data_IF_999206021012
#
_entry.id   IF_999206021012
#
_cell.length_a   1.000
_cell.length_b   1.000
_cell.length_c   1.000
_cell.angle_alpha   90.00
_cell.angle_beta   90.00
_cell.angle_gamma   90.00
#
_symmetry.space_group_name_H-M   'P 1'
#
loop_
_entity.id
_entity.type
_entity.pdbx_description
1 polymer ?
#
# COMPACT_ATOMS: atom_id res chain seq x y z
N UNK A 1 -14.99 -22.59 16.04
CA UNK A 1 -13.91 -22.13 15.79
C UNK A 1 -14.12 -20.64 16.33
N UNK A 2 -12.59 -19.99 16.87
CA UNK A 2 -12.84 -18.48 17.34
C UNK A 2 -12.30 -17.86 15.70
N UNK A 3 -13.52 -17.25 15.27
CA UNK A 3 -12.98 -16.23 14.44
C UNK A 3 -12.07 -15.93 14.07
N UNK A 4 -11.46 -16.05 13.21
CA UNK A 4 -9.82 -15.84 12.72
C UNK A 4 -9.85 -14.02 12.39
N UNK A 5 -11.00 -13.49 11.83
CA UNK A 5 -11.38 -12.63 11.09
C UNK A 5 -12.70 -11.98 11.38
N UNK A 6 -12.87 -10.66 11.51
CA UNK A 6 -13.70 -10.23 11.99
C UNK A 6 -14.15 -8.87 10.69
N UNK A 7 -15.58 -8.60 10.44
CA UNK A 7 -16.03 -7.41 9.47
C UNK A 7 -16.90 -6.61 10.47
N UNK A 8 -16.89 -5.53 10.10
CA UNK A 8 -18.13 -4.30 10.57
C UNK A 8 -18.08 -3.78 9.06
N UNK A 9 -19.55 -3.20 8.98
CA UNK A 9 -20.11 -2.69 7.98
C UNK A 9 -20.64 -1.42 8.20
N UNK A 10 -19.84 0.03 7.29
CA UNK A 10 -20.74 1.20 7.83
C UNK A 10 -20.93 1.54 6.13
N UNK A 11 -22.42 2.22 6.00
CA UNK A 11 -22.82 2.47 4.95
C UNK A 11 -23.75 3.51 4.69
N UNK A 12 -24.01 4.01 3.89
CA UNK A 12 -25.08 4.96 3.39
C UNK A 12 -26.28 4.18 2.58
N UNK A 13 -26.94 3.30 3.65
CA UNK A 13 -27.83 2.26 2.84
C UNK A 13 -29.17 3.01 2.50
N UNK A 14 -29.76 4.06 3.07
CA UNK A 14 -30.80 5.33 1.96
C UNK A 14 -30.80 5.48 1.12
N UNK A 15 -31.06 5.44 -0.15
CA UNK A 15 -30.74 6.32 -1.54
C UNK A 15 -31.87 7.03 -2.00
N UNK A 16 -31.68 8.24 -2.28
CA UNK A 16 -32.91 8.88 -2.42
C UNK A 16 -33.31 8.70 -3.89
N UNK A 17 -34.96 8.62 -4.36
CA UNK A 17 -35.51 7.69 -5.43
C UNK A 17 -34.31 7.90 -6.57
N UNK A 18 -34.60 7.49 -7.76
CA UNK A 18 -33.99 6.95 -8.67
C UNK A 18 -31.95 7.40 -8.53
N UNK A 19 -31.69 7.15 -7.60
CA UNK A 19 -30.17 7.13 -7.29
C UNK A 19 -29.64 5.63 -7.57
N UNK A 20 -28.63 5.23 -7.77
CA UNK A 20 -28.05 3.73 -7.72
C UNK A 20 -26.48 3.62 -7.34
N UNK A 21 -26.59 4.43 -6.84
CA UNK A 21 -25.14 4.58 -6.32
C UNK A 21 -24.45 4.22 -4.19
N UNK A 22 -23.96 3.08 -4.57
CA UNK A 22 -24.14 2.48 -2.93
C UNK A 22 -22.32 2.62 -2.46
N UNK A 23 -22.23 3.53 -1.39
CA UNK A 23 -21.17 3.77 -0.36
C UNK A 23 -21.00 2.82 0.58
N UNK A 24 -20.12 1.47 0.87
CA UNK A 24 -19.88 0.71 2.09
C UNK A 24 -18.30 0.77 2.23
N UNK A 25 -18.30 0.63 3.46
CA UNK A 25 -16.71 1.11 4.21
C UNK A 25 -16.58 -0.70 4.92
N UNK A 26 -16.19 -1.22 4.64
CA UNK A 26 -16.04 -2.89 5.12
C UNK A 26 -14.81 -2.73 6.17
N UNK A 27 -14.61 -2.80 7.33
CA UNK A 27 -13.22 -2.65 8.48
C UNK A 27 -13.77 -4.45 8.70
N UNK A 28 -11.89 -4.77 8.66
CA UNK A 28 -11.79 -5.95 8.86
C UNK A 28 -10.60 -5.94 9.79
N UNK A 29 -10.81 -6.67 10.87
CA UNK A 29 -9.60 -7.25 11.60
C UNK A 29 -9.23 -8.61 11.86
N UNK A 30 -7.58 -8.75 12.03
CA UNK A 30 -7.89 -10.30 12.21
C UNK A 30 -7.41 -10.31 13.76
N UNK A 31 -7.83 -11.68 14.14
CA UNK A 31 -7.76 -11.88 15.52
C UNK A 31 -6.11 -12.05 16.37
N UNK A 32 -6.18 -12.48 17.17
CA UNK A 32 -5.04 -12.50 17.69
C UNK A 32 -4.83 -14.30 17.41
N UNK A 33 -5.58 -14.88 17.45
CA UNK A 33 -5.77 -16.12 17.28
C UNK A 33 -5.45 -16.44 15.52
N UNK A 34 -5.87 -15.81 14.97
CA UNK A 34 -6.06 -15.59 13.78
C UNK A 34 -4.20 -16.85 12.92
N UNK A 35 -3.30 -15.79 13.82
CA UNK A 35 -1.79 -16.57 13.51
C UNK A 35 -1.78 -17.79 14.09
N UNK A 36 -2.32 -18.54 15.15
CA UNK A 36 -1.96 -19.89 15.98
C UNK A 36 -2.73 -21.11 14.34
N UNK A 37 -3.76 -20.50 13.48
CA UNK A 37 -4.41 -22.10 12.67
C UNK A 37 -3.97 -21.47 11.29
N UNK A 38 -3.99 -20.54 10.80
CA UNK A 38 -3.17 -20.55 9.47
C UNK A 38 -1.52 -19.84 9.31
N UNK A 39 -0.71 -20.73 9.69
CA UNK A 39 0.55 -20.81 9.13
C UNK A 39 1.10 -21.07 7.87
N UNK A 40 1.52 -20.19 7.59
CA UNK A 40 2.35 -20.07 6.22
C UNK A 40 3.20 -20.96 5.79
N UNK A 41 3.57 -21.96 4.38
CA UNK A 41 4.60 -22.41 4.37
C UNK A 41 5.85 -22.37 4.89
N UNK A 42 6.17 -21.17 5.82
CA UNK A 42 7.06 -20.15 6.06
C UNK A 42 7.80 -19.07 5.35
N UNK A 43 8.57 -17.75 5.84
CA UNK A 43 8.80 -17.40 5.02
C UNK A 43 10.21 -16.65 4.32
N UNK A 44 9.89 -15.86 3.42
CA UNK A 44 10.83 -16.11 2.16
C UNK A 44 11.13 -14.08 2.12
N UNK A 45 11.95 -13.54 2.02
CA UNK A 45 12.21 -12.28 2.81
C UNK A 45 13.56 -12.17 1.49
N UNK A 46 12.97 -10.88 0.79
CA UNK A 46 14.64 -10.58 -0.55
C UNK A 46 14.59 -9.51 -0.40
N UNK A 47 15.85 -8.99 -0.49
CA UNK A 47 16.53 -7.99 -0.38
C UNK A 47 16.84 -7.20 -2.00
N UNK A 48 16.60 -6.23 -2.40
CA UNK A 48 16.86 -6.06 -3.73
C UNK A 48 17.66 -4.39 -3.76
N UNK A 49 18.66 -4.48 -3.53
CA UNK A 49 19.16 -3.34 -3.20
C UNK A 49 20.20 -2.61 -4.82
N UNK A 50 19.71 -1.48 -5.22
CA UNK A 50 20.27 -0.62 -5.78
C UNK A 50 22.03 -0.46 -5.65
N UNK A 51 22.68 -0.83 -6.47
CA UNK A 51 24.15 -0.38 -6.62
C UNK A 51 24.34 -0.04 -7.98
N UNK A 52 23.56 1.08 -8.40
CA UNK A 52 23.70 1.98 -9.69
C UNK A 52 25.03 2.63 -9.28
N UNK A 53 26.04 3.50 -10.15
CA UNK A 53 27.23 4.73 -10.05
C UNK A 53 26.20 5.64 -8.94
N UNK A 54 24.77 5.95 -9.31
CA UNK A 54 24.19 6.89 -8.14
C UNK A 54 24.34 7.03 -6.84
N UNK A 55 25.10 5.41 -6.12
CA UNK A 55 24.79 4.70 -4.99
C UNK A 55 25.92 4.75 -4.34
N UNK A 56 27.30 5.62 -5.35
CA UNK A 56 28.95 5.61 -4.61
C UNK A 56 29.20 6.23 -3.80
N UNK A 57 29.75 6.03 -3.04
CA UNK A 57 30.15 6.83 -1.38
C UNK A 57 29.53 6.28 -0.44
N UNK A 58 28.85 7.23 0.79
CA UNK A 58 28.21 7.18 1.84
C UNK A 58 27.03 6.17 1.65
N UNK A 59 25.92 6.39 0.60
CA UNK A 59 24.81 5.69 -0.03
C UNK A 59 25.05 3.85 0.76
N UNK A 60 26.30 3.49 -0.70
CA UNK A 60 26.03 2.21 -0.86
C UNK A 60 26.90 1.78 0.38
N UNK A 61 27.64 1.85 1.03
CA UNK A 61 28.48 1.62 2.68
C UNK A 61 27.41 1.91 3.52
N UNK A 62 26.37 2.65 3.50
CA UNK A 62 24.99 2.33 4.56
C UNK A 62 24.32 1.34 4.39
N UNK A 63 24.07 1.13 3.02
CA UNK A 63 23.31 -0.11 2.35
C UNK A 63 23.74 -0.55 2.91
N UNK A 64 24.84 -1.27 2.43
CA UNK A 64 25.66 -2.74 2.81
C UNK A 64 25.23 -2.84 4.77
N UNK A 65 25.83 -1.74 5.48
CA UNK A 65 25.76 -1.94 7.01
C UNK A 65 24.12 -2.51 7.58
N UNK A 66 22.98 -1.32 6.42
CA UNK A 66 21.66 -1.78 7.03
C UNK A 66 21.43 -3.32 6.60
N UNK A 67 21.92 -3.96 5.60
CA UNK A 67 21.77 -5.22 4.93
C UNK A 67 21.85 -6.07 5.42
N UNK A 68 23.59 -6.24 6.34
CA UNK A 68 24.20 -6.52 7.56
C UNK A 68 23.00 -6.45 8.65
N UNK A 69 22.65 -5.38 8.66
CA UNK A 69 21.70 -5.79 10.35
C UNK A 69 20.55 -6.30 9.68
N UNK A 70 20.00 -6.21 8.57
CA UNK A 70 18.57 -6.57 8.75
C UNK A 70 18.65 -8.14 8.48
N UNK A 71 19.81 -8.85 7.89
CA UNK A 71 19.74 -10.58 8.16
C UNK A 71 20.34 -10.77 9.29
N UNK A 72 21.10 -9.67 10.00
CA UNK A 72 21.15 -10.24 11.95
C UNK A 72 19.95 -10.56 12.41
N UNK A 73 18.62 -9.91 12.01
CA UNK A 73 17.31 -9.55 12.93
C UNK A 73 16.32 -10.70 12.02
N UNK A 74 16.99 -11.07 10.94
CA UNK A 74 16.18 -12.51 10.49
C UNK A 74 15.64 -13.64 11.46
N UNK A 75 15.02 -14.11 11.82
CA UNK A 75 14.85 -15.42 12.54
C UNK A 75 15.59 -16.65 11.48
N UNK A 76 15.62 -17.83 12.35
CA UNK A 76 16.36 -18.88 11.72
C UNK A 76 15.12 -19.76 11.03
N UNK A 77 13.59 -19.38 11.24
CA UNK A 77 12.30 -19.72 10.60
C UNK A 77 12.13 -18.63 9.42
N UNK A 78 13.33 -18.34 8.97
CA UNK A 78 12.77 -17.18 7.79
C UNK A 78 13.65 -17.59 6.57
N UNK A 79 13.54 -17.88 5.80
CA UNK A 79 14.58 -17.97 4.37
C UNK A 79 14.86 -16.66 4.02
N UNK A 80 16.13 -16.16 3.02
CA UNK A 80 16.10 -15.10 2.45
C UNK A 80 17.16 -15.19 1.02
N UNK A 81 17.03 -13.91 0.66
CA UNK A 81 18.12 -13.72 -0.37
C UNK A 81 18.20 -12.49 -1.00
N UNK A 82 19.54 -12.10 -1.37
CA UNK A 82 20.01 -10.82 -1.52
C UNK A 82 20.40 -10.54 -3.24
N UNK A 83 19.78 -9.73 -3.92
CA UNK A 83 20.08 -8.99 -5.13
C UNK A 83 20.54 -8.11 -4.95
N UNK A 84 21.90 -7.41 -5.93
CA UNK A 84 22.31 -6.39 -6.05
C UNK A 84 21.82 -6.04 -7.64
N UNK A 85 21.13 -4.55 -7.93
CA UNK A 85 20.49 -4.25 -8.82
C UNK A 85 20.90 -3.44 -9.44
N UNK A 86 21.64 -3.14 -10.95
CA UNK A 86 21.99 -2.29 -11.49
C UNK A 86 21.47 -2.32 -13.26
N UNK A 87 22.54 -2.00 -14.09
CA UNK A 87 21.70 -2.85 -15.64
C UNK A 87 21.73 -4.28 -15.62
N UNK A 88 22.50 -5.16 -14.83
CA UNK A 88 22.06 -6.12 -14.47
C UNK A 88 21.93 -6.77 -13.26
N UNK A 89 21.92 -7.71 -12.94
CA UNK A 89 21.26 -8.33 -11.49
C UNK A 89 22.31 -9.17 -11.04
N UNK A 90 22.84 -9.04 -10.27
CA UNK A 90 24.03 -10.20 -9.43
C UNK A 90 23.39 -10.84 -8.08
N UNK A 91 23.36 -11.96 -7.92
CA UNK A 91 23.19 -12.83 -6.84
C UNK A 91 23.83 -12.94 -5.95
N UNK A 92 23.52 -12.22 -4.57
CA UNK A 92 24.36 -11.66 -3.61
C UNK A 92 24.49 -12.84 -2.59
N UNK A 93 23.25 -13.63 -2.06
CA UNK A 93 23.18 -14.60 -1.46
C UNK A 93 22.24 -15.38 -2.33
N UNK A 94 22.21 -16.49 -2.07
CA UNK A 94 20.84 -17.80 -2.74
C UNK A 94 19.99 -16.92 -1.78
N UNK A 95 18.80 -18.13 -2.08
CA UNK A 95 17.60 -18.56 -0.74
C UNK A 95 18.09 -19.60 -0.41
N UNK A 96 18.02 -19.13 1.01
CA UNK A 96 18.85 -20.00 2.12
C UNK A 96 17.96 -19.89 3.63
N UNK A 97 18.07 -20.54 4.34
CA UNK A 97 17.55 -19.77 5.98
C UNK A 97 18.35 -19.16 6.43
N UNK A 98 18.11 -18.10 7.87
CA UNK A 98 18.59 -17.30 8.06
C UNK A 98 19.25 -18.54 9.46
N UNK A 99 20.29 -19.41 9.15
CA UNK A 99 21.10 -19.96 9.82
C UNK A 99 22.85 -18.70 10.26
N UNK A 100 23.08 -19.04 11.34
CA UNK A 100 24.36 -19.08 11.21
C UNK A 100 25.88 -18.76 10.18
N UNK A 101 25.43 -19.87 9.70
CA UNK A 101 26.64 -20.02 8.48
C UNK A 101 25.94 -19.32 7.21
N UNK A 102 24.69 -19.33 6.59
CA UNK A 102 24.01 -18.81 5.70
C UNK A 102 24.38 -17.19 6.34
N UNK A 103 23.99 -16.49 7.38
CA UNK A 103 24.13 -15.47 7.24
C UNK A 103 25.31 -14.95 7.30
N UNK A 104 26.58 -15.34 7.76
CA UNK A 104 28.10 -15.29 7.51
C UNK A 104 28.59 -15.35 6.26
N UNK A 105 28.15 -16.17 5.65
CA UNK A 105 28.25 -15.68 4.12
C UNK A 105 27.41 -14.59 3.77
N UNK A 106 26.42 -14.60 3.59
CA UNK A 106 25.77 -13.05 3.17
C UNK A 106 26.92 -11.42 3.50
N UNK A 107 27.13 -12.23 5.06
CA UNK A 107 27.88 -10.64 5.53
C UNK A 107 29.33 -10.41 4.41
N UNK A 108 29.77 -12.15 4.52
CA UNK A 108 31.18 -11.56 3.33
C UNK A 108 30.79 -11.25 1.75
N UNK A 109 29.45 -11.60 1.27
CA UNK A 109 29.08 -11.42 0.06
C UNK A 109 28.73 -10.01 -0.20
N UNK A 110 27.69 -9.39 1.33
CA UNK A 110 27.38 -8.07 0.50
C UNK A 110 28.86 -6.97 0.86
N UNK A 111 30.03 -7.20 1.62
CA UNK A 111 31.30 -6.37 1.62
C UNK A 111 31.70 -6.02 0.25
N UNK A 112 32.01 -7.36 0.01
CA UNK A 112 31.72 -7.04 -1.86
C UNK A 112 31.03 -6.31 -2.73
N UNK A 113 29.93 -5.82 -2.67
CA UNK A 113 29.27 -5.26 -3.72
C UNK A 113 29.97 -3.68 -3.75
N UNK A 114 30.44 -3.28 -4.69
CA UNK A 114 30.59 -1.98 -5.38
C UNK A 114 29.51 -1.13 -6.12
N UNK A 115 29.29 -0.46 -6.28
CA UNK A 115 28.19 0.92 -6.85
C UNK A 115 28.84 1.18 -8.11
N UNK A 116 27.88 0.47 -9.40
CA UNK A 116 28.68 0.79 -10.83
C UNK A 116 27.69 0.62 -11.93
N UNK A 117 27.18 1.03 -12.78
CA UNK A 117 26.41 0.96 -13.66
C UNK A 117 24.96 1.44 -13.73
N UNK A 118 24.20 1.50 -14.50
CA UNK A 118 22.66 2.56 -14.42
C UNK A 118 21.50 1.44 -13.61
N UNK A 119 20.38 1.88 -13.74
CA UNK A 119 18.97 1.25 -13.26
C UNK A 119 18.18 0.68 -13.80
N UNK A 120 18.34 -0.91 -13.70
CA UNK A 120 16.97 -1.31 -14.87
C UNK A 120 16.23 -2.35 -13.69
N UNK A 121 14.90 -1.44 -13.40
CA UNK A 121 14.10 -2.08 -12.25
C UNK A 121 13.62 -3.84 -12.75
N UNK A 122 12.99 -3.58 -13.95
CA UNK A 122 12.58 -5.16 -14.60
C UNK A 122 13.50 -6.26 -14.61
N UNK A 123 14.41 -6.28 -14.54
CA UNK A 123 15.70 -7.22 -14.31
C UNK A 123 15.37 -7.54 -12.99
N UNK A 124 15.69 -6.64 -11.90
CA UNK A 124 15.25 -6.99 -10.60
C UNK A 124 14.54 -7.50 -10.02
N UNK A 125 12.89 -7.03 -10.60
CA UNK A 125 11.78 -7.58 -10.49
C UNK A 125 11.41 -9.28 -10.83
N UNK A 126 12.27 -8.91 -12.31
CA UNK A 126 12.46 -10.72 -13.37
C UNK A 126 12.90 -11.47 -11.70
N UNK A 127 14.11 -11.41 -11.62
CA UNK A 127 15.45 -12.41 -10.42
C UNK A 127 14.53 -12.51 -9.47
N UNK A 128 13.79 -11.37 -9.05
CA UNK A 128 12.84 -11.68 -7.37
C UNK A 128 11.97 -12.48 -8.08
N UNK A 129 11.50 -12.76 -8.73
CA UNK A 129 10.45 -13.90 -8.89
C UNK A 129 10.93 -14.88 -9.33
N UNK A 130 11.98 -14.93 -9.72
CA UNK A 130 12.41 -16.12 -9.92
C UNK A 130 13.01 -16.83 -8.70
N UNK A 131 13.40 -15.95 -7.53
CA UNK A 131 13.53 -16.89 -6.66
C UNK A 131 12.33 -17.10 -5.15
N UNK A 132 11.68 -16.19 -5.81
CA UNK A 132 10.38 -16.43 -4.72
C UNK A 132 9.55 -17.87 -5.29
N UNK A 133 9.44 -17.87 -6.32
CA UNK A 133 8.74 -19.15 -6.89
C UNK A 133 9.78 -20.61 -6.39
N UNK A 134 10.90 -20.81 -5.62
CA UNK A 134 11.23 -21.61 -4.97
C UNK A 134 10.34 -22.15 -3.40
N UNK A 135 9.84 -21.00 -2.75
CA UNK A 135 9.32 -20.89 -1.57
C UNK A 135 7.51 -20.87 -1.74
N UNK A 136 6.53 -22.14 -2.88
CA UNK A 136 5.21 -21.55 -2.91
C UNK A 136 4.58 -21.59 -1.81
N UNK A 137 3.68 -20.59 -1.04
CA UNK A 137 3.01 -20.22 -0.28
C UNK A 137 3.44 -19.98 1.04
N UNK A 138 4.92 -19.81 1.27
CA UNK A 138 5.62 -19.05 1.92
C UNK A 138 4.58 -17.31 1.78
N UNK A 139 4.90 -16.51 3.24
CA UNK A 139 4.80 -15.60 3.07
C UNK A 139 5.55 -14.94 2.51
N UNK A 140 6.01 -14.22 1.06
CA UNK A 140 6.58 -13.44 0.56
C UNK A 140 6.74 -11.94 -0.13
N UNK A 141 8.22 -11.35 1.00
CA UNK A 141 8.09 -10.02 1.63
C UNK A 141 9.54 -9.62 0.25
N UNK A 142 9.13 -8.47 -0.91
CA UNK A 142 10.81 -8.32 -0.99
C UNK A 142 10.86 -6.41 -0.19
N UNK A 143 11.98 -6.32 -0.45
CA UNK A 143 12.49 -4.69 0.27
C UNK A 143 13.29 -4.62 -1.21
N UNK A 144 13.01 -2.76 -1.48
CA UNK A 144 13.38 -2.37 -2.95
C UNK A 144 14.11 -1.41 -2.36
N UNK A 145 15.22 -0.84 -2.43
CA UNK A 145 15.66 0.34 -2.33
C UNK A 145 16.73 0.57 -3.64
N UNK A 146 16.39 1.91 -3.68
CA UNK A 146 16.98 2.77 -4.63
C UNK A 146 17.36 4.25 -4.64
N UNK A 147 18.50 4.47 -4.89
CA UNK A 147 18.53 6.33 -4.86
C UNK A 147 18.35 7.06 -6.49
N UNK A 148 18.01 6.08 -7.40
CA UNK A 148 18.07 6.85 -8.62
C UNK A 148 16.58 5.93 -9.20
N UNK A 149 16.65 6.84 -10.66
CA UNK A 149 15.02 6.62 -11.31
C UNK A 149 15.60 5.51 -12.49
N UNK A 150 14.69 4.63 -12.86
CA UNK A 150 14.74 3.78 -13.70
C UNK A 150 15.10 4.31 -14.85
N UNK A 151 15.73 3.20 -15.90
CA UNK A 151 16.13 3.55 -16.98
C UNK A 151 14.72 3.91 -18.12
N UNK A 152 14.84 5.12 -18.72
CA UNK A 152 13.70 5.42 -19.73
C UNK A 152 13.37 4.48 -20.76
N UNK A 153 14.40 3.71 -21.30
CA UNK A 153 14.30 2.39 -21.99
C UNK A 153 13.74 1.32 -21.65
N UNK A 154 13.78 1.04 -20.54
CA UNK A 154 12.91 0.03 -19.35
C UNK A 154 11.87 0.22 -19.15
N UNK A 155 11.29 0.88 -19.21
CA UNK A 155 9.47 1.60 -19.29
C UNK A 155 8.40 0.54 -19.39
N UNK A 156 8.99 0.01 -20.56
CA UNK A 156 7.80 -0.64 -21.00
C UNK A 156 8.10 -2.69 -20.79
N UNK A 157 9.24 -2.26 -20.49
CA UNK A 157 9.64 -3.87 -19.73
C UNK A 157 9.40 -4.30 -18.09
N UNK A 158 9.65 -2.89 -17.72
CA UNK A 158 9.46 -2.62 -15.88
C UNK A 158 7.36 -2.76 -15.94
N UNK A 159 6.62 -2.63 -16.18
CA UNK A 159 5.03 -2.32 -16.94
C UNK A 159 4.72 -4.24 -16.67
N UNK A 160 5.23 -4.66 -17.87
CA UNK A 160 5.00 -6.00 -18.12
C UNK A 160 5.93 -7.14 -17.40
N UNK A 161 7.08 -6.44 -16.74
CA UNK A 161 7.26 -7.45 -15.70
C UNK A 161 6.25 -7.23 -13.97
N UNK A 162 5.36 -5.84 -13.67
CA UNK A 162 5.15 -5.83 -12.65
C UNK A 162 3.63 -6.82 -13.17
N UNK A 163 3.10 -6.89 -13.96
CA UNK A 163 1.91 -7.63 -14.04
C UNK A 163 2.50 -9.09 -14.01
N UNK A 164 3.53 -9.37 -14.29
CA UNK A 164 4.04 -10.80 -14.13
C UNK A 164 4.06 -11.24 -12.72
N UNK A 165 4.87 -10.27 -11.95
CA UNK A 165 5.28 -9.80 -10.60
C UNK A 165 3.62 -10.11 -9.79
N UNK A 166 2.74 -9.94 -10.27
CA UNK A 166 1.12 -9.27 -9.52
C UNK A 166 1.31 -10.91 -8.59
N UNK A 167 0.28 -10.62 -7.26
CA UNK A 167 0.22 -12.12 -6.19
C UNK A 167 1.45 -12.75 -6.51
N UNK A 168 3.06 -12.62 -6.78
CA UNK A 168 4.02 -13.32 -6.72
C UNK A 168 5.16 -13.21 -5.46
N UNK A 169 5.02 -11.89 -4.88
CA UNK A 169 4.79 -11.48 -4.00
C UNK A 169 4.88 -10.03 -3.54
N UNK A 170 5.01 -9.61 -2.14
CA UNK A 170 5.22 -8.25 -2.07
C UNK A 170 6.19 -7.38 -1.84
N UNK A 171 6.07 -6.11 -2.13
CA UNK A 171 7.47 -5.17 -2.57
C UNK A 171 7.55 -4.20 -1.91
N UNK A 172 8.03 -3.51 -0.35
CA UNK A 172 7.71 -2.35 -0.06
C UNK A 172 9.38 -2.13 -1.44
N UNK A 173 9.13 -0.38 -1.51
CA UNK A 173 9.84 0.36 -2.29
C UNK A 173 10.28 1.64 -1.16
N UNK A 174 11.84 1.59 -1.32
CA UNK A 174 11.96 2.82 -0.76
C UNK A 174 13.29 3.36 -1.18
N UNK A 175 12.87 4.96 -1.13
CA UNK A 175 13.82 5.63 -2.29
C UNK A 175 14.82 6.65 -1.20
N UNK A 176 16.08 6.59 -1.52
CA UNK A 176 17.13 7.19 -0.92
C UNK A 176 17.67 8.74 -1.34
N UNK A 177 17.55 9.39 -0.66
CA UNK A 177 17.53 11.06 -1.00
C UNK A 177 16.63 11.45 -2.02
N UNK A 178 16.67 12.26 -2.79
CA UNK A 178 15.76 13.00 -3.47
C UNK A 178 16.15 12.73 -5.26
N UNK A 179 17.10 11.97 -5.90
CA UNK A 179 16.98 11.62 -7.05
C UNK A 179 15.76 10.53 -8.12
N UNK A 180 15.50 9.97 -7.23
CA UNK A 180 14.24 8.96 -7.19
C UNK A 180 13.03 9.48 -7.81
N UNK A 181 12.01 8.87 -8.34
CA UNK A 181 10.75 9.63 -8.44
C UNK A 181 9.82 8.67 -7.97
N UNK A 182 8.44 9.68 -7.39
CA UNK A 182 7.63 9.02 -6.35
C UNK A 182 6.45 8.52 -6.87
N UNK A 183 6.24 8.84 -8.33
CA UNK A 183 5.33 7.91 -8.87
C UNK A 183 5.90 6.79 -9.51
N UNK A 184 6.81 6.43 -9.82
CA UNK A 184 7.51 4.88 -10.13
C UNK A 184 7.78 3.94 -9.27
N UNK A 185 8.13 4.58 -7.74
CA UNK A 185 7.67 3.67 -6.61
C UNK A 185 6.80 3.27 -6.49
N UNK A 186 5.82 4.45 -6.41
CA UNK A 186 4.37 3.91 -5.67
C UNK A 186 3.93 3.12 -7.29
N UNK A 187 3.79 3.25 -8.05
CA UNK A 187 3.38 2.22 -9.06
C UNK A 187 4.13 0.63 -8.54
N UNK A 188 5.12 0.28 -8.85
CA UNK A 188 6.01 -0.92 -8.17
C UNK A 188 5.40 -1.53 -6.84
N UNK A 189 5.15 -0.57 -6.23
CA UNK A 189 4.97 -0.82 -4.81
C UNK A 189 3.00 -0.86 -4.36
N UNK A 190 2.46 -0.42 -5.30
CA UNK A 190 1.07 -0.10 -5.93
C UNK A 190 0.52 -1.31 -5.78
N UNK A 191 0.93 -1.80 -7.32
CA UNK A 191 1.05 -3.22 -7.96
C UNK A 191 1.50 -5.02 -7.19
N UNK A 192 2.65 -4.43 -6.03
CA UNK A 192 2.86 -5.54 -5.75
C UNK A 192 2.78 -5.67 -4.02
N UNK A 193 1.51 -4.71 -3.52
CA UNK A 193 0.89 -4.97 -2.36
C UNK A 193 1.61 -4.37 -1.71
N UNK A 194 2.75 -3.37 -1.52
CA UNK A 194 3.40 -2.70 -0.61
C UNK A 194 3.61 -1.79 -0.48
N UNK A 195 4.20 -1.21 0.26
CA UNK A 195 4.47 0.48 0.44
C UNK A 195 5.55 1.32 -0.39
N UNK A 196 5.52 2.73 -0.09
CA UNK A 196 6.53 3.62 -0.89
C UNK A 196 6.84 4.78 0.55
N UNK A 197 8.39 4.64 0.98
CA UNK A 197 8.73 5.84 1.46
C UNK A 197 10.28 5.92 1.18
N UNK A 198 10.07 7.52 1.76
CA UNK A 198 11.42 8.51 1.69
C UNK A 198 12.11 7.89 2.52
N UNK A 199 13.76 7.46 2.49
CA UNK A 199 14.49 7.88 3.63
C UNK A 199 15.80 8.74 3.38
N UNK A 200 15.69 10.10 4.16
CA UNK A 200 16.00 11.53 3.93
C UNK A 200 17.21 11.26 3.50
N UNK A 201 18.42 10.44 4.33
CA UNK A 201 19.02 10.27 4.46
C UNK A 201 19.74 8.81 4.76
N UNK A 202 20.62 8.60 4.16
CA UNK A 202 21.48 7.30 4.19
C UNK A 202 21.64 6.46 5.86
N UNK A 203 21.75 7.23 6.85
CA UNK A 203 22.00 6.81 8.31
C UNK A 203 20.19 6.70 9.14
N UNK A 204 19.37 6.81 7.86
CA UNK A 204 17.87 6.11 8.42
C UNK A 204 17.66 4.79 7.78
N UNK A 205 18.15 4.51 6.85
CA UNK A 205 18.61 3.09 6.29
C UNK A 205 18.12 2.12 6.94
N UNK A 206 18.84 1.66 8.28
CA UNK A 206 18.77 1.06 9.29
C UNK A 206 17.27 0.61 9.74
N UNK A 207 16.97 2.07 10.24
CA UNK A 207 15.52 1.92 11.05
C UNK A 207 14.59 1.51 10.17
N UNK A 208 14.39 2.52 9.37
CA UNK A 208 13.67 1.61 8.37
C UNK A 208 13.51 0.51 7.70
N UNK A 209 14.45 -0.24 7.52
CA UNK A 209 14.45 -1.41 7.50
C UNK A 209 14.30 -2.39 8.52
N UNK A 210 14.87 -1.68 9.32
CA UNK A 210 14.40 -2.72 10.99
C UNK A 210 12.17 -2.42 10.82
N UNK A 211 11.78 -1.47 10.68
CA UNK A 211 10.67 -1.32 10.90
C UNK A 211 9.63 -2.30 10.11
N UNK A 212 10.24 -2.56 8.64
CA UNK A 212 9.58 -3.17 7.03
C UNK A 212 9.80 -4.60 7.74
N UNK A 213 10.98 -5.27 8.40
CA UNK A 213 11.24 -6.22 8.95
C UNK A 213 10.33 -6.83 10.08
N UNK A 214 10.12 -6.38 10.89
CA UNK A 214 9.06 -6.32 12.53
C UNK A 214 7.57 -6.18 11.73
N UNK A 215 7.34 -5.76 10.39
CA UNK A 215 5.82 -5.87 9.78
C UNK A 215 5.75 -7.07 9.19
N UNK A 216 6.85 -7.00 8.53
CA UNK A 216 7.01 -8.65 7.98
C UNK A 216 6.52 -9.84 8.90
N UNK A 217 7.87 -9.94 9.35
CA UNK A 217 7.48 -10.81 10.90
C UNK A 217 6.13 -11.26 11.19
N UNK A 218 5.30 -10.09 11.64
CA UNK A 218 4.04 -10.25 11.80
C UNK A 218 2.92 -10.92 11.02
N UNK A 219 3.50 -10.60 9.74
CA UNK A 219 2.31 -11.65 9.03
C UNK A 219 2.29 -12.90 9.06
N UNK A 220 1.27 -13.29 9.15
CA UNK A 220 0.77 -15.23 9.27
C UNK A 220 -0.06 -15.80 8.31
N UNK A 221 -0.97 -14.93 7.85
CA UNK A 221 -1.64 -15.45 6.64
C UNK A 221 -1.04 -14.62 5.28
N UNK A 222 -0.64 -15.75 4.31
CA UNK A 222 -0.20 -15.28 2.93
C UNK A 222 -1.60 -14.93 2.29
N UNK A 223 -1.62 -14.50 1.17
CA UNK A 223 -2.15 -14.73 -0.27
C UNK A 223 -3.85 -14.66 0.56
N UNK A 224 -4.69 -13.96 0.97
CA UNK A 224 -5.53 -12.97 1.14
C UNK A 224 -6.19 -12.31 0.27
N UNK A 225 -7.58 -12.70 -0.05
CA UNK A 225 -8.37 -12.03 -1.11
C UNK A 225 -9.74 -11.57 -0.24
N UNK A 226 -9.89 -10.15 -1.21
CA UNK A 226 -11.17 -9.46 -0.38
C UNK A 226 -12.71 -9.76 -2.07
N UNK A 227 -13.28 -11.12 -1.05
CA UNK A 227 -14.55 -11.33 -2.48
C UNK A 227 -15.65 -10.46 -2.32
N UNK A 228 -15.69 -10.12 -3.49
CA UNK A 228 -17.16 -9.32 -3.32
C UNK A 228 -18.03 -9.83 -4.47
N UNK A 229 -19.48 -10.08 -4.00
CA UNK A 229 -20.40 -10.59 -4.82
C UNK A 229 -21.36 -9.37 -5.14
N UNK A 230 -22.00 -9.09 -6.60
CA UNK A 230 -22.60 -8.24 -6.42
C UNK A 230 -24.09 -9.15 -7.38
N UNK A 231 -25.18 -8.48 -7.02
CA UNK A 231 -26.21 -9.02 -8.13
C UNK A 231 -26.14 -8.26 -9.44
N UNK A 232 -26.79 -9.34 -10.47
CA UNK A 232 -26.55 -8.95 -12.04
C UNK A 232 -27.28 -7.74 -12.47
N UNK A 233 -26.47 -7.35 -13.04
CA UNK A 233 -26.60 -5.72 -13.86
C UNK A 233 -26.13 -4.33 -12.79
N UNK A 234 -25.30 -4.70 -11.74
CA UNK A 234 -24.57 -4.03 -10.98
C UNK A 234 -23.16 -3.90 -11.58
N UNK A 235 -22.42 -2.42 -10.95
CA UNK A 235 -21.47 -2.37 -11.64
C UNK A 235 -20.26 -1.67 -10.26
N UNK A 236 -19.72 -2.56 -9.50
CA UNK A 236 -18.49 -2.16 -9.31
C UNK A 236 -17.73 -0.74 -9.52
N UNK A 237 -18.01 -0.05 -9.24
CA UNK A 237 -17.04 1.88 -9.63
C UNK A 237 -16.01 1.46 -9.37
N UNK A 238 -15.66 1.30 -8.43
CA UNK A 238 -14.41 0.90 -7.39
C UNK A 238 -14.35 0.04 -6.21
N UNK A 239 -13.17 -0.27 -5.92
CA UNK A 239 -12.90 -1.22 -4.65
C UNK A 239 -11.94 -0.71 -4.31
N UNK A 240 -10.98 0.08 -2.88
CA UNK A 240 -10.17 0.60 -2.27
C UNK A 240 -9.62 0.19 -1.29
N UNK A 241 -8.40 -0.48 -0.86
CA UNK A 241 -8.35 -0.01 0.65
C UNK A 241 -7.74 1.22 0.80
N UNK A 242 -8.30 1.87 1.99
CA UNK A 242 -8.68 3.12 2.52
C UNK A 242 -7.86 3.09 3.75
N UNK A 243 -7.43 2.45 4.76
CA UNK A 243 -6.44 2.25 5.70
C UNK A 243 -5.62 0.88 5.80
N UNK A 244 -4.42 1.17 6.23
CA UNK A 244 -3.66 2.48 6.45
C UNK A 244 -3.27 3.34 5.66
N UNK A 245 -3.94 2.45 4.29
CA UNK A 245 -2.92 3.42 3.25
C UNK A 245 -4.18 3.26 1.83
N UNK A 246 -4.29 4.83 0.96
CA UNK A 246 -5.05 4.45 0.26
C UNK A 246 -4.39 3.59 -0.86
N UNK A 247 -5.02 3.00 -1.58
CA UNK A 247 -5.05 2.11 -2.70
C UNK A 247 -6.01 1.23 -3.60
N UNK A 248 -5.40 1.53 -4.79
CA UNK A 248 -6.72 1.51 -5.72
C UNK A 248 -6.70 -0.20 -6.59
N UNK A 249 -8.04 -1.06 -5.70
CA UNK A 249 -7.93 -2.78 -6.09
C UNK A 249 -8.68 -2.77 -7.53
N UNK A 250 -9.20 -1.56 -8.01
CA UNK A 250 -10.48 -1.78 -8.68
C UNK A 250 -9.65 -2.53 -10.07
N UNK A 251 -8.94 -2.31 -10.64
CA UNK A 251 -8.33 -2.98 -11.88
C UNK A 251 -7.26 -4.53 -11.83
N UNK A 252 -7.50 -4.52 -10.04
CA UNK A 252 -6.79 -6.07 -10.21
C UNK A 252 -7.64 -7.07 -9.73
N UNK A 253 -9.39 -6.50 -10.11
CA UNK A 253 -10.33 -7.65 -9.89
C UNK A 253 -10.39 -8.84 -10.42
N UNK A 254 -9.78 -9.85 -10.66
CA UNK A 254 -10.29 -11.47 -10.86
C UNK A 254 -11.73 -11.62 -10.81
N UNK A 255 -11.97 -12.11 -12.05
CA UNK A 255 -13.35 -12.61 -11.94
C UNK A 255 -13.57 -14.41 -12.17
N UNK A 256 -13.66 -14.36 -11.06
CA UNK A 256 -13.86 -16.14 -10.24
C UNK A 256 -15.64 -16.51 -10.75
N UNK A 257 -16.31 -15.65 -10.84
CA UNK A 257 -17.95 -16.53 -10.71
C UNK A 257 -18.15 -15.11 -12.02
N UNK A 258 -19.39 -15.15 -12.67
CA UNK A 258 -20.43 -14.31 -13.36
C UNK A 258 -20.30 -13.21 -12.55
N UNK A 259 -20.74 -13.33 -11.34
CA UNK A 259 -21.10 -12.03 -9.90
C UNK A 259 -20.26 -12.04 -9.14
N UNK A 260 -18.93 -12.71 -9.25
CA UNK A 260 -18.03 -12.87 -8.19
C UNK A 260 -16.52 -12.32 -8.59
N UNK A 261 -15.90 -11.24 -7.69
CA UNK A 261 -14.81 -10.83 -7.98
C UNK A 261 -13.92 -10.74 -6.87
N UNK A 262 -13.02 -10.91 -6.98
CA UNK A 262 -11.31 -11.22 -5.88
C UNK A 262 -10.67 -9.90 -6.19
N UNK A 263 -10.42 -9.37 -5.09
CA UNK A 263 -8.92 -8.44 -5.00
C UNK A 263 -7.90 -8.74 -4.11
N UNK A 264 -6.88 -8.71 -4.27
CA UNK A 264 -5.49 -9.46 -3.85
C UNK A 264 -5.55 -8.33 -2.68
N UNK A 265 -5.43 -8.64 -1.09
CA UNK A 265 -5.34 -7.73 -0.21
C UNK A 265 -3.64 -8.34 -0.06
N UNK A 266 -2.88 -8.96 -0.12
CA UNK A 266 -1.63 -9.54 0.63
C UNK A 266 -1.79 -10.20 1.57
N UNK A 267 -0.42 -10.32 2.09
CA UNK A 267 -0.70 -10.74 3.59
C UNK A 267 -0.96 -10.17 5.00
N UNK A 268 -1.23 -10.80 5.45
CA UNK A 268 -1.98 -10.63 7.33
C UNK A 268 -1.66 -10.44 8.21
N UNK A 269 -0.95 -9.49 8.90
CA UNK A 269 -0.71 -10.25 10.48
C UNK A 269 -1.59 -10.67 11.13
N UNK A 270 -1.17 -10.17 12.94
CA UNK A 270 -1.85 -10.22 13.92
C UNK A 270 -2.79 -9.18 14.80
N UNK A 271 -3.31 -9.20 14.77
CA UNK A 271 -4.43 -7.90 15.17
C UNK A 271 -4.49 -6.56 14.26
N UNK A 272 -4.25 -7.17 12.95
CA UNK A 272 -3.95 -5.91 11.77
C UNK A 272 -5.64 -5.46 11.38
N UNK A 273 -5.50 -4.27 10.87
CA UNK A 273 -6.99 -3.94 10.72
C UNK A 273 -6.64 -3.10 9.62
N UNK A 274 -7.42 -3.53 8.61
CA UNK A 274 -8.03 -2.54 6.98
C UNK A 274 -9.05 -2.24 7.13
N UNK A 275 -9.59 -0.98 6.29
CA UNK A 275 -10.64 -1.16 5.71
C UNK A 275 -10.77 -0.56 4.52
N UNK A 276 -11.55 -1.30 3.72
CA UNK A 276 -11.83 -1.34 2.34
C UNK A 276 -12.93 -0.42 1.95
N UNK A 277 -13.16 0.71 1.09
CA UNK A 277 -14.35 1.53 0.35
C UNK A 277 -14.48 0.89 -0.96
N UNK A 278 -15.94 0.55 -0.90
CA UNK A 278 -16.61 -0.19 -1.89
C UNK A 278 -17.50 1.10 -2.63
N UNK A 279 -17.74 1.20 -3.83
CA UNK A 279 -18.63 1.74 -4.41
C UNK A 279 -19.24 0.87 -5.51
N UNK A 280 -20.66 0.71 -5.33
CA UNK A 280 -21.53 -0.20 -6.61
C UNK A 280 -22.59 0.91 -6.85
N UNK A 281 -22.92 0.64 -7.67
CA UNK A 281 -24.09 1.14 -9.00
C UNK A 281 -24.94 0.09 -9.15
N UNK A 282 -25.87 0.16 -8.39
CA UNK A 282 -27.52 -1.11 -8.85
C UNK A 282 -28.35 -0.02 -9.90
N UNK A 283 -29.35 -0.86 -10.33
CA UNK A 283 -30.58 -0.20 -10.53
C UNK A 283 -30.75 0.58 -9.98
N UNK A 284 -31.43 1.58 -10.13
CA UNK A 284 -32.28 2.25 -9.15
C UNK A 284 -33.92 1.22 -8.70
N UNK A 285 -34.30 0.76 -7.89
CA UNK A 285 -35.60 0.70 -7.30
C UNK A 285 -36.79 1.12 -7.25
N UNK A 286 -37.95 0.76 -6.75
CA UNK A 286 -39.06 1.61 -6.21
C UNK A 286 -38.89 2.15 -4.68
N UNK A 287 -39.78 2.73 -4.17
CA UNK A 287 -39.46 3.38 -2.89
C UNK A 287 -40.12 2.51 -1.85
N UNK A 288 -38.84 1.90 -0.95
CA UNK A 288 -39.24 0.91 0.36
C UNK A 288 -38.75 -0.32 -0.22
N UNK A 289 -38.06 -0.18 -1.79
CA UNK A 289 -38.14 -1.22 -1.99
C UNK A 289 -36.36 -1.79 -1.53
N UNK A 290 -35.92 -2.70 -0.93
CA UNK A 290 -34.53 -3.37 -0.10
C UNK A 290 -33.73 -4.06 -1.20
N UNK A 291 -32.22 -3.54 -1.43
CA UNK A 291 -31.79 -4.93 -2.35
C UNK A 291 -30.45 -4.97 -1.56
N UNK A 292 -29.98 -6.00 -1.95
CA UNK A 292 -28.41 -6.53 -1.45
C UNK A 292 -27.76 -6.47 -2.46
N UNK A 293 -26.92 -5.06 -2.58
CA UNK A 293 -26.28 -4.42 -3.49
C UNK A 293 -25.41 -5.10 -3.84
N UNK A 294 -24.53 -5.54 -2.11
CA UNK A 294 -22.80 -6.48 -2.86
C UNK A 294 -23.04 -7.48 -1.44
N UNK A 295 -22.36 -8.62 -1.57
CA UNK A 295 -21.98 -9.06 0.21
C UNK A 295 -20.30 -9.32 -0.32
N UNK A 296 -19.47 -8.42 1.18
CA UNK A 296 -18.25 -8.77 1.07
C UNK A 296 -17.72 -9.69 1.90
N UNK A 297 -16.93 -10.59 1.88
CA UNK A 297 -15.95 -11.48 2.57
C UNK A 297 -14.38 -11.63 1.90
N UNK A 298 -13.31 -11.79 3.03
CA UNK A 298 -12.27 -12.41 3.06
C UNK A 298 -12.43 -14.22 2.73
N UNK A 299 -11.43 -14.37 1.90
CA UNK A 299 -11.03 -15.71 1.27
C UNK A 299 -9.53 -15.90 1.12
N UNK A 300 -8.76 -16.69 1.98
CA UNK A 300 -7.68 -17.37 2.18
C UNK A 300 -7.45 -19.24 1.34
N UNK A 301 -6.35 -19.55 1.57
CA UNK A 301 -6.39 -20.76 1.23
C UNK A 301 -5.43 -21.58 1.97
N UNK A 302 -6.24 -22.48 2.71
CA UNK A 302 -5.10 -23.22 3.74
C UNK A 302 -5.06 -24.68 3.65
N UNK A 303 -4.25 -25.47 3.43
CA UNK A 303 -4.02 -26.67 3.16
C UNK A 303 -4.70 -27.55 1.43
N UNK A 304 -4.99 -26.37 0.95
CA UNK A 304 -5.34 -26.62 -0.06
C UNK A 304 -7.22 -26.28 -0.11
N UNK A 305 -7.97 -25.93 1.43
CA UNK A 305 -8.91 -25.78 1.13
C UNK A 305 -9.18 -24.33 1.07
N UNK A 306 -10.49 -23.67 0.64
CA UNK A 306 -10.78 -22.45 0.65
C UNK A 306 -11.73 -22.10 2.05
N UNK A 307 -11.24 -20.92 2.59
CA UNK A 307 -11.33 -20.81 3.95
C UNK A 307 -12.48 -19.15 3.42
N UNK A 308 -13.74 -19.15 3.82
CA UNK A 308 -14.09 -17.73 4.16
C UNK A 308 -14.80 -17.10 5.14
N UNK A 309 -14.41 -15.98 5.50
CA UNK A 309 -14.10 -15.27 6.62
C UNK A 309 -14.80 -14.32 6.76
N UNK A 310 -15.05 -13.20 7.59
CA UNK A 310 -15.50 -11.81 8.08
C UNK A 310 -16.26 -11.22 6.42
N UNK A 311 -17.56 -12.22 6.61
CA UNK A 311 -18.77 -11.59 5.47
C UNK A 311 -19.74 -10.30 6.14
N UNK A 312 -19.44 -9.37 5.20
CA UNK A 312 -20.65 -8.51 5.51
C UNK A 312 -21.40 -7.81 4.57
N UNK A 313 -22.60 -7.56 4.26
CA UNK A 313 -23.94 -7.33 3.35
C UNK A 313 -23.85 -5.61 3.36
N UNK A 314 -23.98 -5.39 1.83
CA UNK A 314 -24.38 -4.04 1.57
C UNK A 314 -25.63 -3.94 0.78
N UNK A 315 -26.35 -2.84 1.97
CA UNK A 315 -27.80 -2.52 1.08
C UNK A 315 -27.71 -1.47 0.43
N UNK A 316 -28.74 -1.69 -0.56
CA UNK A 316 -29.23 -0.22 -1.08
C UNK A 316 -31.23 -0.34 -0.60
N UNK A 317 -31.84 0.93 -0.09
CA UNK A 317 -32.84 0.78 0.16
C UNK A 317 -33.47 2.23 -0.11
N UNK A 318 -34.18 2.44 -1.14
CA UNK A 318 -34.76 3.73 -1.73
C UNK A 318 -35.89 4.40 -0.59
N UNK A 319 -35.61 5.65 -0.72
CA UNK A 319 -36.99 6.38 0.05
C UNK A 319 -36.73 7.90 -0.44
N UNK A 320 -38.22 8.57 -0.21
CA UNK A 320 -38.49 9.50 -0.19
C UNK A 320 -38.25 10.46 0.83
N UNK A 321 -37.78 10.16 2.31
CA UNK A 321 -37.46 10.90 3.05
C UNK A 321 -35.86 11.31 2.91
N UNK A 322 -36.13 12.31 2.68
CA UNK A 322 -34.54 13.57 2.22
C UNK A 322 -34.24 13.42 3.78
N UNK A 323 -34.42 13.31 5.19
CA UNK A 323 -33.69 13.29 6.29
C UNK A 323 -32.78 11.85 6.35
N UNK A 324 -33.50 11.08 5.55
CA UNK A 324 -32.67 9.67 5.91
C UNK A 324 -31.58 9.74 4.94
N UNK A 325 -32.21 10.32 3.32
CA UNK A 325 -30.98 10.10 2.12
C UNK A 325 -30.07 10.86 2.49
N UNK A 326 -30.14 11.82 3.04
CA UNK A 326 -28.95 12.91 3.24
C UNK A 326 -28.61 12.79 4.83
N UNK A 327 -28.78 11.54 5.95
CA UNK A 327 -27.84 11.09 6.38
C UNK A 327 -27.02 10.40 5.95
N UNK A 328 -25.13 11.18 6.06
CA UNK A 328 -24.09 10.17 5.25
C UNK A 328 -23.39 9.52 6.84
N UNK A 329 -23.02 8.55 6.47
CA UNK A 329 -22.38 7.71 7.74
C UNK A 329 -21.06 8.20 7.89
N UNK A 330 -20.51 8.74 9.34
CA UNK A 330 -19.24 9.69 9.32
C UNK A 330 -17.96 8.16 9.28
N UNK A 331 -18.20 7.33 9.20
CA UNK A 331 -17.02 6.76 8.94
C UNK A 331 -16.82 6.35 6.97
N UNK A 332 -17.88 6.66 6.38
CA UNK A 332 -17.93 6.45 4.49
C UNK A 332 -17.27 7.84 4.57
N UNK A 333 -17.87 8.94 5.06
CA UNK A 333 -17.46 10.62 5.04
C UNK A 333 -16.23 10.61 5.05
N UNK A 334 -15.33 10.18 6.01
CA UNK A 334 -14.14 10.39 6.63
C UNK A 334 -13.62 10.04 5.44
N UNK A 335 -13.40 8.87 5.09
CA UNK A 335 -12.37 7.88 4.39
C UNK A 335 -12.44 8.50 2.73
N UNK A 336 -14.13 9.66 2.10
CA UNK A 336 -14.02 9.98 1.36
C UNK A 336 -13.03 11.32 1.25
N UNK A 337 -13.60 11.86 2.43
CA UNK A 337 -12.61 13.09 2.91
C UNK A 337 -10.84 12.79 2.31
N UNK A 338 -10.63 11.66 3.01
CA UNK A 338 -8.87 10.88 3.33
C UNK A 338 -8.55 11.06 1.54
N UNK A 339 -9.93 10.46 0.87
CA UNK A 339 -9.17 10.30 -0.69
C UNK A 339 -8.86 12.26 -1.28
N UNK A 340 -10.27 12.71 -0.74
CA UNK A 340 -10.01 13.89 -0.98
C UNK A 340 -8.69 14.85 -0.63
N UNK A 341 -8.22 14.59 0.61
CA UNK A 341 -6.90 15.12 1.11
C UNK A 341 -5.78 14.73 -0.02
N UNK A 342 -5.62 13.02 0.31
CA UNK A 342 -4.51 12.82 -1.10
C UNK A 342 -4.66 13.70 -2.14
N UNK A 343 -5.78 13.88 -2.97
CA UNK A 343 -6.01 14.44 -4.09
C UNK A 343 -5.28 15.66 -4.13
N UNK A 344 -6.21 16.28 -3.38
CA UNK A 344 -5.43 17.95 -2.74
C UNK A 344 -4.26 18.38 -3.14
N UNK A 345 -3.41 17.45 -1.85
CA UNK A 345 -2.14 17.47 -1.62
C UNK A 345 -1.21 17.24 -3.16
N UNK A 346 -1.22 16.10 -4.10
CA UNK A 346 -0.83 15.92 -5.50
C UNK A 346 -1.04 17.30 -6.49
N UNK A 347 -2.24 17.46 -6.60
CA UNK A 347 -2.58 18.16 -7.65
C UNK A 347 -2.03 19.72 -7.16
N UNK A 348 -1.88 19.63 -5.61
CA UNK A 348 -1.48 21.42 -5.47
C UNK A 348 0.18 20.76 -5.54
N UNK A 349 1.24 19.74 -5.40
CA UNK A 349 2.26 19.89 -5.72
C UNK A 349 2.62 20.23 -7.00
N UNK A 350 1.90 19.00 -8.06
CA UNK A 350 2.09 19.91 -9.29
C UNK A 350 1.55 21.09 -9.88
N UNK A 351 0.65 21.38 -9.09
CA UNK A 351 0.37 23.09 -9.69
C UNK A 351 1.33 24.21 -9.08
N UNK A 352 2.33 23.70 -7.49
CA UNK A 352 3.37 24.47 -7.62
C UNK A 352 4.43 23.83 -8.81
N UNK A 353 4.87 22.75 -8.83
CA UNK A 353 6.27 22.40 -9.82
C UNK A 353 6.02 23.40 -10.94
N UNK A 354 4.53 23.62 -11.63
CA UNK A 354 4.24 24.24 -12.94
C UNK A 354 4.47 26.23 -12.95
N UNK A 355 4.75 26.11 -11.42
CA UNK A 355 4.60 27.77 -10.56
C UNK A 355 3.16 28.07 -11.04
N UNK A 356 1.84 27.56 -11.09
CA UNK A 356 1.02 27.67 -10.50
C UNK A 356 0.63 28.22 -9.21
N UNK A 357 0.53 29.45 -8.82
CA UNK A 357 0.69 30.00 -7.57
C UNK A 357 -0.54 29.78 -6.54
N UNK A 358 -1.93 30.25 -7.28
CA UNK A 358 -2.84 30.61 -7.10
C UNK A 358 -3.33 29.17 -6.88
N UNK A 359 -3.21 28.25 -8.25
CA UNK A 359 -4.12 26.44 -7.59
C UNK A 359 -3.32 26.25 -7.08
N UNK A 360 -2.18 26.35 -6.87
CA UNK A 360 -1.06 25.45 -5.84
C UNK A 360 -1.92 26.07 -4.03
N UNK A 361 -1.73 27.38 -4.38
CA UNK A 361 -2.53 27.71 -2.65
C UNK A 361 -3.80 27.41 -2.36
N UNK A 362 -4.99 27.23 -3.40
CA UNK A 362 -6.27 26.50 -2.98
C UNK A 362 -6.02 25.19 -2.85
N UNK A 363 -5.27 24.73 -3.49
CA UNK A 363 -5.40 22.80 -3.31
C UNK A 363 -4.66 22.48 -2.20
N UNK A 364 -3.77 23.16 -1.58
CA UNK A 364 -2.64 22.96 -0.33
C UNK A 364 -3.69 23.44 1.02
N UNK A 365 -4.51 24.80 0.65
CA UNK A 365 -4.67 25.16 1.68
C UNK A 365 -6.29 24.45 1.82
N UNK A 366 -6.67 24.01 1.03
CA UNK A 366 -8.32 22.65 0.78
C UNK A 366 -7.30 21.57 1.74
N UNK A 367 -6.12 21.17 1.67
CA UNK A 367 -5.63 19.79 2.00
C UNK A 367 -5.25 20.04 3.14
N UNK A 368 -4.51 21.30 3.53
CA UNK A 368 -5.17 21.79 5.16
C UNK A 368 -6.11 21.49 5.89
N UNK A 369 -6.88 22.48 5.42
CA UNK A 369 -8.23 22.19 6.10
C UNK A 369 -8.79 20.83 6.16
N UNK A 370 -8.82 20.02 4.88
CA UNK A 370 -9.38 18.45 5.45
C UNK A 370 -8.32 17.91 6.39
N UNK A 371 -7.07 17.31 6.42
CA UNK A 371 -6.47 17.41 8.00
C UNK A 371 -6.69 17.82 8.88
N UNK A 372 -7.24 19.19 9.14
CA UNK A 372 -7.51 19.81 10.32
C UNK A 372 -8.82 18.84 10.71
N UNK A 373 -9.93 19.21 10.03
CA UNK A 373 -11.15 18.23 10.18
C UNK A 373 -11.20 17.30 10.51
N UNK A 374 -10.41 16.51 9.67
CA UNK A 374 -10.08 14.51 9.97
C UNK A 374 -9.27 14.48 10.73
N UNK A 375 -8.68 15.59 11.92
CA UNK A 375 -7.98 15.12 12.67
C UNK A 375 -6.54 14.03 12.00
N UNK A 376 -6.13 14.70 10.94
CA UNK A 376 -5.03 13.99 10.55
C UNK A 376 -3.82 14.29 11.30
N UNK A 377 -3.07 14.56 12.24
CA UNK A 377 -1.72 15.49 12.40
C UNK A 377 -0.71 14.78 11.32
N UNK A 378 -0.52 13.37 11.03
CA UNK A 378 0.69 13.18 10.36
C UNK A 378 0.99 14.06 9.17
N UNK A 379 -0.39 14.09 8.27
CA UNK A 379 -0.41 14.82 7.43
C UNK A 379 -0.16 16.37 7.50
N UNK A 380 -0.92 16.95 8.47
CA UNK A 380 -1.16 18.31 8.93
C UNK A 380 0.10 18.45 9.39
N UNK A 381 1.11 17.95 9.71
CA UNK A 381 2.65 18.11 10.49
C UNK A 381 3.44 18.49 8.64
N UNK A 382 3.32 17.71 7.51
CA UNK A 382 3.97 17.45 6.53
C UNK A 382 3.53 18.94 5.78
N UNK A 383 2.11 18.91 5.29
CA UNK A 383 1.90 20.28 5.01
C UNK A 383 2.69 21.21 5.43
N UNK A 384 2.79 21.76 7.03
CA UNK A 384 3.52 22.62 7.39
C UNK A 384 5.01 22.60 6.76
N UNK A 385 5.34 21.82 6.37
CA UNK A 385 7.17 21.99 5.78
C UNK A 385 6.74 22.32 4.31
N UNK A 386 5.69 22.49 3.87
CA UNK A 386 5.58 23.59 2.62
C UNK A 386 4.52 24.71 2.33
N UNK A 387 3.74 25.05 3.44
CA UNK A 387 3.51 25.94 3.42
C UNK A 387 3.14 26.52 4.69
N UNK A 388 2.51 27.76 5.09
CA UNK A 388 2.70 28.83 6.35
C UNK A 388 1.27 28.66 6.25
N UNK A 389 1.16 28.13 7.26
CA UNK A 389 -0.60 28.17 7.87
C UNK A 389 -0.59 28.97 8.58
N UNK A 390 -1.98 30.28 7.99
CA UNK A 390 -2.51 31.27 9.10
C UNK A 390 -3.44 30.74 9.66
N UNK A 391 -4.35 29.65 8.75
CA UNK A 391 -5.78 29.32 9.43
C UNK A 391 -6.02 27.95 9.11
N UNK A 392 -6.14 27.45 10.14
CA UNK A 392 -6.30 25.48 9.16
C UNK A 392 -7.31 25.55 9.47
N UNK A 393 -8.61 26.07 10.42
CA UNK A 393 -10.41 25.62 9.93
C UNK A 393 -10.68 26.48 8.89
N UNK A 394 -9.91 27.24 8.24
CA UNK A 394 -10.18 27.89 6.80
C UNK A 394 -9.91 27.50 5.59
N UNK A 395 -8.73 26.72 6.07
CA UNK A 395 -7.60 26.47 5.06
C UNK A 395 -6.90 27.38 4.58
N UNK A 396 -7.03 28.43 5.37
CA UNK A 396 -6.21 29.95 4.21
C UNK A 396 -4.47 29.40 5.06
N UNK A 397 -3.77 29.40 3.58
CA UNK A 397 -2.26 29.66 3.59
C UNK A 397 -1.39 30.05 2.97
N UNK A 398 -0.03 30.19 2.63
CA UNK A 398 0.79 31.11 2.05
C UNK A 398 1.56 29.75 1.52
N UNK A 399 2.05 30.15 0.36
CA UNK A 399 3.53 28.25 -0.13
C UNK A 399 4.45 29.32 0.49
N UNK A 400 5.30 28.91 1.25
CA UNK A 400 6.72 29.18 0.94
C UNK A 400 7.57 29.33 -0.07
N UNK A 401 8.06 30.20 -0.06
CA UNK A 401 9.00 31.14 -1.03
C UNK A 401 10.01 29.40 -1.01
N UNK A 402 11.08 28.81 -0.50
CA UNK A 402 11.68 28.14 -0.39
C UNK A 402 11.07 26.43 0.37
N UNK A 403 11.19 25.36 -0.55
CA UNK A 403 10.87 24.28 0.20
C UNK A 403 11.80 23.17 0.24
N UNK A 404 12.36 22.50 1.22
CA UNK A 404 13.55 21.42 0.62
C UNK A 404 13.10 20.26 -0.01
N UNK A 405 13.65 19.60 -1.23
CA UNK A 405 13.19 18.60 -2.24
C UNK A 405 12.68 17.81 -1.27
N UNK A 406 13.39 17.34 -0.60
CA UNK A 406 12.84 16.15 0.96
C UNK A 406 11.41 16.31 1.05
N UNK A 407 11.37 17.67 1.86
CA UNK A 407 9.76 17.50 2.07
C UNK A 407 8.66 18.02 1.51
N UNK A 408 8.57 18.15 0.40
CA UNK A 408 7.82 18.13 -0.55
C UNK A 408 7.60 16.68 -1.54
N UNK A 409 9.04 15.68 -1.53
CA UNK A 409 8.61 14.43 -1.52
C UNK A 409 8.38 13.75 -0.42
N UNK A 410 8.76 13.81 0.33
CA UNK A 410 7.72 13.07 1.61
C UNK A 410 6.36 13.57 1.77
N UNK A 411 5.95 14.86 1.78
CA UNK A 411 4.08 14.96 1.67
C UNK A 411 3.56 14.22 0.36
N UNK A 412 4.38 14.30 -0.82
CA UNK A 412 3.68 13.63 -1.65
C UNK A 412 3.50 11.76 -1.82
N UNK A 413 4.83 11.44 -0.80
CA UNK A 413 4.91 9.71 -0.85
C UNK A 413 4.24 9.83 0.43
N UNK A 414 3.65 10.54 1.26
CA UNK A 414 2.85 9.96 2.39
C UNK A 414 1.38 10.43 2.09
N UNK A 415 1.01 11.22 1.10
CA UNK A 415 -0.23 11.70 1.17
C UNK A 415 -1.17 10.78 1.17
N UNK A 416 -1.07 9.69 0.61
CA UNK A 416 -1.77 8.22 0.71
C UNK A 416 -2.17 7.27 1.92
N UNK A 417 -1.21 7.78 2.87
CA UNK A 417 -1.43 7.65 4.12
C UNK A 417 -2.49 7.86 5.21
N UNK A 418 -3.72 7.06 5.70
CA UNK A 418 -5.06 7.27 6.36
C UNK A 418 -4.55 7.97 7.79
N UNK A 419 -5.27 8.14 8.31
CA UNK A 419 -5.91 8.18 9.98
C UNK A 419 -7.16 7.27 10.25
N UNK A 420 -7.27 6.53 10.89
CA UNK A 420 -8.61 5.77 11.34
C UNK A 420 -9.16 6.67 11.80
N UNK A 421 -10.73 6.34 11.62
CA UNK A 421 -11.87 6.38 12.51
C UNK A 421 -11.60 6.55 13.82
N UNK A 422 -11.29 7.51 14.90
CA UNK A 422 -11.55 7.02 16.35
C UNK A 422 -12.84 6.53 16.68
N UNK A 423 -12.67 5.25 17.20
CA UNK A 423 -13.29 4.84 17.97
C UNK A 423 -14.42 5.81 18.87
N UNK A 424 -15.66 6.41 18.32
CA UNK A 424 -17.35 7.16 19.21
C UNK A 424 -16.50 6.73 20.62
#
# INVERSE_FOLDING_TARGET
>A
MPNEFKADVFQNQYLPAGSGEVHAIMTVTASEAAAATARSSGRLFGILCDVSGSMEGGKIEAAKAAMCKLVEMLPEDTSFFILAGADDVRLIAPVAPADATHKQRAYAAIRTIIAEGGTVISKWLQAARANFTSMPGAVRQALLLTDGQNDKADARELTSMLEACEGQFQCDCRGVGTDWKVDQLQEIAGKLLGTTDIIPSPAQIEADFRAILEKTLAKTVSDVFLRLWTPQGATVKYCKEVNPEIVDLTARARQTKPQVREYPTGAWGRAETRDYHFCIEVKPGAVGEEVLAGRASLVYWKDGAENKVAEARILAIWTDDDAKSAKINNVVAHYTGQAELAKSIQDGLEARALGDVDRATALLGKAVKIAHDSGNEGTAKLLRTVVDVQDAEKGTVRLKSTVAKEDAMALETRSTKTARVGKP
#
